data_IF_910835610180
#
_entry.id   IF_910835610180
#
_cell.length_a   1.000
_cell.length_b   1.000
_cell.length_c   1.000
_cell.angle_alpha   90.00
_cell.angle_beta   90.00
_cell.angle_gamma   90.00
#
_symmetry.space_group_name_H-M   'P 1'
#
loop_
_entity.id
_entity.type
_entity.pdbx_description
1 polymer ?
#
# COMPACT_ATOMS: atom_id res chain seq x y z
N UNK A 1 -14.13 30.22 13.10
CA UNK A 1 -12.79 30.37 12.75
C UNK A 1 -11.83 29.04 12.62
N UNK A 2 -11.95 28.07 13.16
CA UNK A 2 -11.01 26.95 13.37
C UNK A 2 -11.32 25.62 12.75
N UNK A 3 -12.26 25.36 11.75
CA UNK A 3 -12.67 24.19 11.13
C UNK A 3 -11.53 24.28 10.04
N UNK A 4 -10.96 25.31 9.35
CA UNK A 4 -10.40 25.34 8.16
C UNK A 4 -8.55 25.12 8.53
N UNK A 5 -8.47 25.40 9.89
CA UNK A 5 -7.09 24.84 9.89
C UNK A 5 -7.11 23.43 10.56
N UNK A 6 -8.02 22.81 10.79
CA UNK A 6 -8.36 21.49 11.35
C UNK A 6 -8.35 20.78 10.40
N UNK A 7 -8.86 21.37 9.15
CA UNK A 7 -9.05 20.45 7.48
C UNK A 7 -7.45 20.56 7.74
N UNK A 8 -6.71 21.11 7.14
CA UNK A 8 -5.42 21.43 6.66
C UNK A 8 -4.29 20.81 7.49
N UNK A 9 -4.60 20.62 8.73
CA UNK A 9 -3.55 19.93 9.26
C UNK A 9 -4.14 18.52 9.04
N UNK A 10 -5.53 17.74 9.04
CA UNK A 10 -5.89 16.65 8.90
C UNK A 10 -5.25 16.54 7.68
N UNK A 11 -5.72 16.99 6.29
CA UNK A 11 -4.86 16.65 5.00
C UNK A 11 -3.39 16.81 5.49
N UNK A 12 -2.46 17.19 5.91
CA UNK A 12 -0.96 17.33 6.38
C UNK A 12 -0.50 15.95 6.79
N UNK A 13 -1.46 15.45 8.01
CA UNK A 13 -1.40 14.12 8.74
C UNK A 13 -1.59 12.96 7.97
N UNK A 14 -2.73 13.25 7.09
CA UNK A 14 -3.06 12.04 6.16
C UNK A 14 -2.01 11.77 5.06
N UNK A 15 -1.62 12.83 4.48
CA UNK A 15 -0.21 12.90 3.31
C UNK A 15 0.99 11.58 4.38
N UNK A 16 1.20 12.49 5.88
CA UNK A 16 2.62 11.18 6.14
C UNK A 16 2.33 10.02 6.83
N UNK A 17 0.35 9.71 6.98
CA UNK A 17 0.04 8.44 7.97
C UNK A 17 -0.04 7.47 6.12
N UNK A 18 -0.24 7.67 5.18
CA UNK A 18 -1.02 6.79 4.15
C UNK A 18 0.72 6.12 4.15
N UNK A 19 1.90 6.83 3.78
CA UNK A 19 3.25 6.39 3.01
C UNK A 19 3.76 5.49 4.36
N UNK A 20 3.59 6.01 5.69
CA UNK A 20 3.99 5.49 7.08
C UNK A 20 3.28 3.84 6.61
N UNK A 21 1.90 4.13 7.13
CA UNK A 21 0.96 2.98 7.17
C UNK A 21 1.82 1.88 5.99
N UNK A 22 1.78 1.89 4.83
CA UNK A 22 2.75 1.57 3.82
C UNK A 22 3.69 0.54 4.10
N UNK A 23 4.75 1.19 4.18
CA UNK A 23 5.88 1.01 4.65
C UNK A 23 5.50 0.10 5.99
N UNK A 24 5.03 0.24 7.22
CA UNK A 24 5.02 -0.43 7.89
C UNK A 24 4.03 -2.30 7.35
N UNK A 25 3.62 -1.64 6.56
CA UNK A 25 2.82 -3.03 5.77
C UNK A 25 3.55 -3.89 5.41
N UNK A 26 4.56 -3.21 4.45
CA UNK A 26 6.03 -3.94 3.22
C UNK A 26 6.91 -4.41 4.54
N UNK A 27 7.37 -3.87 5.41
CA UNK A 27 8.17 -4.53 6.43
C UNK A 27 7.64 -5.85 7.33
N UNK A 28 6.44 -5.55 7.35
CA UNK A 28 5.72 -6.30 8.20
C UNK A 28 5.58 -7.88 7.27
N UNK A 29 4.95 -7.60 5.80
CA UNK A 29 4.65 -8.69 5.08
C UNK A 29 5.87 -9.13 4.61
N UNK A 30 7.40 -8.02 4.54
CA UNK A 30 8.77 -9.21 4.53
C UNK A 30 9.55 -9.97 5.19
N UNK A 31 9.43 -9.00 6.60
CA UNK A 31 10.01 -9.50 8.21
C UNK A 31 9.28 -10.76 8.75
N UNK A 32 7.69 -10.52 8.95
CA UNK A 32 6.78 -11.73 9.59
C UNK A 32 7.11 -13.03 8.90
N UNK A 33 7.13 -14.08 10.27
CA UNK A 33 6.94 -15.35 9.73
C UNK A 33 5.41 -15.38 8.52
N UNK A 34 5.30 -16.50 7.39
CA UNK A 34 4.59 -16.44 6.47
C UNK A 34 3.25 -16.04 6.69
N UNK A 35 2.48 -16.71 7.74
CA UNK A 35 1.02 -16.70 8.51
C UNK A 35 0.44 -15.48 8.42
N UNK A 36 1.89 -14.61 8.81
CA UNK A 36 1.62 -13.11 8.98
C UNK A 36 1.85 -12.21 8.04
N UNK A 37 2.70 -12.45 7.26
CA UNK A 37 3.67 -11.75 6.61
C UNK A 37 2.88 -12.08 4.54
N UNK A 38 1.71 -12.57 5.05
CA UNK A 38 1.10 -12.86 3.52
C UNK A 38 0.15 -12.40 3.77
N UNK A 39 -0.55 -12.13 4.98
CA UNK A 39 -1.87 -11.11 4.80
C UNK A 39 -1.90 -10.09 5.16
N UNK A 40 -0.64 -9.72 5.95
CA UNK A 40 0.14 -8.16 5.82
C UNK A 40 0.06 -7.64 4.07
N UNK A 41 0.40 -8.65 3.18
CA UNK A 41 0.90 -8.44 1.95
C UNK A 41 -0.42 -7.73 1.40
N UNK A 42 -1.08 -9.00 1.59
CA UNK A 42 -2.59 -8.57 1.06
C UNK A 42 -3.20 -7.76 1.16
N UNK A 43 -3.43 -7.33 2.33
CA UNK A 43 -4.04 -5.62 2.98
C UNK A 43 -3.05 -5.02 2.30
N UNK A 44 -1.72 -4.82 1.99
CA UNK A 44 -1.05 -3.73 1.59
C UNK A 44 -1.21 -3.30 -0.10
N UNK A 45 -1.83 -4.65 -0.69
CA UNK A 45 -1.85 -4.51 -1.86
C UNK A 45 -3.40 -4.21 -2.60
N UNK A 46 -4.63 -4.76 -1.40
CA UNK A 46 -5.52 -3.83 -1.55
C UNK A 46 -6.01 -2.78 -1.20
N UNK A 47 -4.72 -2.18 0.26
CA UNK A 47 -4.97 -0.80 0.65
C UNK A 47 -4.54 0.10 -0.80
N UNK A 48 -3.34 -0.63 -1.19
CA UNK A 48 -2.64 0.30 -2.84
C UNK A 48 -3.86 0.10 -3.99
N UNK A 49 -4.41 -0.61 -3.93
CA UNK A 49 -5.67 -0.73 -5.35
C UNK A 49 -6.69 0.56 -5.06
N UNK A 50 -7.10 0.12 -3.65
CA UNK A 50 -8.19 1.25 -2.83
C UNK A 50 -7.91 2.46 -3.31
N UNK A 51 -6.69 2.63 -2.94
CA UNK A 51 -6.11 4.35 -2.99
C UNK A 51 -6.17 4.96 -4.57
N UNK A 52 -5.40 4.04 -5.69
CA UNK A 52 -5.62 4.26 -6.58
C UNK A 52 -6.92 4.09 -7.37
N UNK A 53 -7.69 3.88 -7.08
CA UNK A 53 -9.83 3.86 -7.46
C UNK A 53 -10.08 4.91 -6.96
N UNK A 54 -9.46 5.36 -5.77
CA UNK A 54 -9.91 6.67 -5.27
C UNK A 54 -9.31 7.76 -5.90
N UNK A 55 -8.25 7.93 -6.60
CA UNK A 55 -7.50 9.06 -7.13
C UNK A 55 -8.31 8.99 -8.34
N UNK A 56 -8.81 10.57 -9.02
CA UNK A 56 -9.45 10.44 -10.22
C UNK A 56 -8.57 10.81 -11.29
N UNK A 57 -6.97 11.27 -11.39
CA UNK A 57 -5.85 12.08 -12.42
C UNK A 57 -5.48 10.23 -12.67
N UNK A 58 -6.44 10.39 -13.48
CA UNK A 58 -5.76 9.27 -14.68
C UNK A 58 -4.70 9.80 -15.73
N UNK A 59 -3.72 11.09 -15.09
CA UNK A 59 -2.60 11.71 -16.47
C UNK A 59 -1.86 10.25 -16.60
N UNK A 60 -1.85 10.03 -17.81
CA UNK A 60 -1.55 8.64 -18.52
C UNK A 60 0.09 8.11 -17.83
N UNK A 61 0.50 8.40 -17.69
CA UNK A 61 2.26 8.07 -16.63
C UNK A 61 1.83 7.84 -15.27
N UNK A 62 1.18 8.72 -14.54
CA UNK A 62 1.14 7.96 -12.85
C UNK A 62 -0.03 6.96 -12.92
N UNK A 63 -1.29 6.58 -14.11
CA UNK A 63 -1.45 5.40 -13.76
C UNK A 63 -0.71 4.00 -14.11
N UNK A 64 0.60 4.31 -15.36
CA UNK A 64 1.44 3.04 -14.91
C UNK A 64 2.52 3.13 -14.77
N UNK A 65 2.49 4.21 -13.87
CA UNK A 65 3.75 3.79 -12.16
C UNK A 65 2.69 3.17 -11.19
N UNK A 66 1.64 3.50 -11.29
CA UNK A 66 0.48 2.60 -10.29
C UNK A 66 0.24 0.67 -10.73
N UNK A 67 0.24 1.23 -11.85
CA UNK A 67 0.30 -0.86 -12.34
C UNK A 67 1.43 -1.62 -12.08
N UNK A 68 2.46 -0.87 -12.20
CA UNK A 68 3.76 -1.34 -12.26
C UNK A 68 3.77 -1.59 -10.49
N UNK A 69 3.78 -0.67 -9.50
CA UNK A 69 3.37 -0.46 -8.27
C UNK A 69 2.67 -1.94 -7.66
N UNK A 70 1.49 -1.95 -8.53
CA UNK A 70 0.45 -3.06 -7.85
C UNK A 70 1.34 -4.29 -8.56
N UNK A 71 1.97 -4.15 -9.66
CA UNK A 71 2.44 -5.58 -10.09
C UNK A 71 3.78 -6.16 -9.53
N UNK A 72 4.56 -5.33 -8.75
CA UNK A 72 5.38 -5.49 -7.96
C UNK A 72 5.02 -6.37 -6.86
N UNK A 73 3.90 -5.25 -6.23
CA UNK A 73 3.23 -5.80 -4.59
C UNK A 73 2.75 -7.29 -4.47
N UNK A 74 2.18 -7.95 -5.71
CA UNK A 74 1.58 -8.68 -6.29
C UNK A 74 2.54 -9.77 -6.66
N UNK A 75 4.04 -9.51 -7.10
CA UNK A 75 4.62 -10.87 -7.38
C UNK A 75 5.46 -10.59 -6.64
N UNK A 76 5.52 -9.45 -5.13
CA UNK A 76 5.95 -9.87 -4.16
C UNK A 76 5.16 -10.68 -3.25
N UNK A 77 4.00 -11.02 -3.01
CA UNK A 77 2.91 -11.76 -2.30
C UNK A 77 2.72 -12.69 -3.10
N UNK A 78 2.94 -13.35 -4.11
CA UNK A 78 3.18 -14.52 -5.20
C UNK A 78 4.49 -15.59 -4.42
N UNK A 79 5.37 -14.46 -4.95
CA UNK A 79 6.88 -14.85 -4.33
C UNK A 79 6.98 -15.29 -3.00
N UNK A 80 6.38 -14.67 -1.80
CA UNK A 80 6.11 -15.09 -0.59
C UNK A 80 5.10 -16.25 -0.22
N UNK A 81 4.18 -16.49 -1.08
CA UNK A 81 3.79 -17.90 -0.42
C UNK A 81 4.01 -18.92 -1.42
N UNK A 82 4.60 -19.06 -2.74
CA UNK A 82 5.71 -20.02 -2.98
C UNK A 82 6.81 -20.23 -1.95
N UNK A 83 7.38 -19.26 -1.23
CA UNK A 83 8.40 -19.74 -0.37
C UNK A 83 8.09 -20.47 0.46
N UNK A 84 6.52 -19.85 0.98
CA UNK A 84 5.95 -20.66 2.57
C UNK A 84 5.28 -22.00 2.25
N UNK A 85 5.00 -22.28 0.83
CA UNK A 85 4.10 -23.52 0.48
C UNK A 85 5.17 -24.84 -0.27
N UNK A 86 6.37 -24.10 -0.89
CA UNK A 86 7.17 -25.02 -1.54
C UNK A 86 8.69 -25.10 -0.55
N UNK A 87 9.17 -24.10 0.46
CA UNK A 87 9.90 -24.26 1.53
C UNK A 87 10.10 -24.92 2.88
#
# INVERSE_FOLDING_TARGET
MSDSYDRLQASRRARLVIPLLGALLLVAGLAAPAWIGIPALAVLVAFVVWLAQRSPDQTSGLARIRVLVVGILVALLVGRFLTAVLG
#
